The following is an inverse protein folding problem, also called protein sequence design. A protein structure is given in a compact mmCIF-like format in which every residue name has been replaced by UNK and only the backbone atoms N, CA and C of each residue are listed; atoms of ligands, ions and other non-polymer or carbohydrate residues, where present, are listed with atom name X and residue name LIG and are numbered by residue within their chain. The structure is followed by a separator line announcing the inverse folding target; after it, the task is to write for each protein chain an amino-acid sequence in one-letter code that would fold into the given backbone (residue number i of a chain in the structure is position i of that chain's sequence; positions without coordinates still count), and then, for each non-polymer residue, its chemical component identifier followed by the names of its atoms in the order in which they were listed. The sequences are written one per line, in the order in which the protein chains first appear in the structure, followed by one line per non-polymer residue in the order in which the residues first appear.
data_IF_507220634823
#
_entry.id   IF_507220634823
#
_cell.length_a   1.000
_cell.length_b   1.000
_cell.length_c   1.000
_cell.angle_alpha   90.00
_cell.angle_beta   90.00
_cell.angle_gamma   90.00
#
_symmetry.space_group_name_H-M   'P 1'
#
loop_
_entity.id
_entity.type
_entity.pdbx_description
1 polymer ?
#
# COMPACT_ATOMS: atom_id res chain seq x y z
N UNK A 1 -4.42 19.81 0.82
CA UNK A 1 -4.89 19.45 -0.20
C UNK A 1 -4.93 17.88 -0.52
N UNK A 2 -6.35 17.83 -1.36
CA UNK A 2 -6.48 16.15 -1.55
C UNK A 2 -5.43 15.65 -3.02
N UNK A 3 -4.44 14.69 -2.73
CA UNK A 3 -3.77 14.34 -4.00
C UNK A 3 -4.62 13.47 -5.07
N UNK A 4 -4.61 13.96 -6.02
CA UNK A 4 -5.29 13.71 -7.80
C UNK A 4 -4.89 12.84 -7.79
N UNK A 5 -3.54 12.01 -7.77
CA UNK A 5 -2.96 11.07 -8.50
C UNK A 5 -1.89 10.26 -7.57
N UNK A 6 -1.98 9.10 -7.79
CA UNK A 6 -1.03 7.88 -7.43
C UNK A 6 0.64 7.82 -7.78
N UNK A 7 1.24 7.06 -7.05
CA UNK A 7 2.78 7.24 -7.93
C UNK A 7 3.28 5.52 -7.40
N UNK A 8 3.24 4.62 -8.33
CA UNK A 8 3.71 3.32 -9.11
C UNK A 8 5.04 3.31 -7.90
N UNK A 9 5.51 2.11 -7.31
CA UNK A 9 6.61 1.33 -7.30
C UNK A 9 7.10 0.55 -8.45
N UNK A 10 8.03 0.27 -8.31
CA UNK A 10 8.88 -1.04 -9.50
C UNK A 10 7.85 -2.38 -9.53
N UNK A 11 7.24 -2.63 -8.87
CA UNK A 11 6.45 -3.92 -8.73
C UNK A 11 5.25 -3.84 -9.44
N UNK A 12 4.65 -2.58 -9.25
CA UNK A 12 3.10 -2.34 -9.70
C UNK A 12 3.40 -1.48 -11.44
N UNK A 13 4.67 -1.17 -11.97
CA UNK A 13 4.44 -1.11 -12.96
C UNK A 13 4.03 -2.20 -14.25
N UNK A 14 4.91 -3.81 -13.60
CA UNK A 14 4.66 -4.59 -14.54
C UNK A 14 3.14 -4.87 -15.41
N UNK A 15 2.21 -4.37 -14.68
CA UNK A 15 0.53 -4.50 -14.79
C UNK A 15 0.08 -3.37 -15.96
N UNK A 16 0.78 -2.36 -16.07
CA UNK A 16 0.79 -1.18 -17.43
C UNK A 16 1.73 -1.19 -18.19
N UNK A 17 0.42 -0.40 -19.65
CA UNK A 17 2.44 -0.39 -20.80
C UNK A 17 2.73 0.58 -20.65
N UNK A 18 3.56 1.00 -20.98
CA UNK A 18 4.82 2.05 -20.55
C UNK A 18 4.90 2.17 -22.20
N UNK A 19 4.46 3.20 -22.79
CA UNK A 19 4.49 4.24 -23.94
C UNK A 19 5.98 5.25 -23.71
N UNK A 20 7.09 4.50 -24.52
CA UNK A 20 7.93 5.98 -24.03
C UNK A 20 7.69 7.12 -25.34
N UNK A 21 8.09 8.15 -25.14
CA UNK A 21 7.66 8.98 -25.99
C UNK A 21 9.39 9.76 -26.76
N UNK A 22 9.69 11.16 -25.78
CA UNK A 22 10.75 11.71 -26.23
C UNK A 22 11.59 11.56 -25.02
N UNK A 23 12.84 11.31 -25.24
CA UNK A 23 13.83 11.65 -24.13
C UNK A 23 13.51 10.63 -23.01
N UNK A 24 13.34 11.21 -21.72
CA UNK A 24 13.05 10.34 -20.25
C UNK A 24 11.75 10.58 -19.93
N UNK A 25 10.52 10.76 -20.68
CA UNK A 25 9.12 10.72 -20.18
C UNK A 25 8.48 9.78 -21.04
N UNK A 26 7.51 9.45 -20.63
CA UNK A 26 6.45 8.58 -21.51
C UNK A 26 4.68 8.58 -20.69
N UNK A 27 3.95 8.07 -21.65
CA UNK A 27 2.87 7.82 -21.05
C UNK A 27 2.36 6.56 -20.73
N UNK A 28 1.48 6.79 -19.51
CA UNK A 28 1.11 5.10 -18.86
C UNK A 28 -0.63 4.99 -19.50
N UNK A 29 -0.28 3.70 -20.25
CA UNK A 29 -1.78 3.23 -21.38
C UNK A 29 -1.96 1.50 -20.70
N UNK A 30 -3.44 1.66 -20.61
CA UNK A 30 -4.31 0.61 -20.04
C UNK A 30 -3.51 -0.50 -21.08
N UNK A 31 -3.29 -1.17 -20.03
CA UNK A 31 -2.53 -2.96 -20.65
C UNK A 31 -3.48 -3.67 -21.64
N UNK A 32 -4.91 -3.24 -21.84
CA UNK A 32 -6.06 -3.78 -22.71
C UNK A 32 -6.52 -3.11 -23.74
N UNK A 33 -5.39 -3.82 -24.75
CA UNK A 33 -5.82 -3.74 -26.02
C UNK A 33 -7.26 -2.93 -26.32
N UNK A 34 -8.24 -3.44 -25.74
CA UNK A 34 -9.82 -2.82 -26.16
C UNK A 34 -9.81 -1.59 -25.39
N UNK A 35 -9.04 -1.55 -24.39
CA UNK A 35 -8.97 0.40 -23.81
C UNK A 35 -7.90 1.28 -24.68
N UNK A 36 -7.21 0.69 -24.49
CA UNK A 36 -5.50 0.98 -25.18
C UNK A 36 -5.48 2.84 -24.56
N UNK A 37 -6.27 3.33 -23.51
CA UNK A 37 -6.56 4.57 -22.71
C UNK A 37 -5.58 5.08 -21.77
N UNK A 38 -4.74 6.28 -22.15
CA UNK A 38 -3.79 7.19 -21.18
C UNK A 38 -4.49 6.72 -19.35
N UNK A 39 -3.97 6.79 -18.97
CA UNK A 39 -4.54 6.52 -17.36
C UNK A 39 -3.22 7.51 -16.67
N UNK A 40 -2.11 7.86 -17.39
CA UNK A 40 -1.04 8.28 -16.79
C UNK A 40 0.02 8.85 -17.42
N UNK A 41 1.21 8.90 -16.62
CA UNK A 41 2.63 9.40 -17.40
C UNK A 41 3.57 9.35 -16.37
N UNK A 42 4.94 9.25 -17.39
CA UNK A 42 6.09 8.70 -17.07
C UNK A 42 7.20 9.65 -17.15
N UNK A 43 7.62 10.27 -16.29
CA UNK A 43 8.85 11.35 -15.75
C UNK A 43 10.08 10.94 -15.33
N UNK A 44 10.85 10.40 -15.79
CA UNK A 44 11.86 10.42 -15.32
C UNK A 44 13.08 11.33 -14.13
N UNK A 45 12.51 12.71 -14.88
CA UNK A 45 13.64 13.72 -13.41
C UNK A 45 12.49 13.80 -12.88
N UNK A 46 10.71 13.54 -12.57
CA UNK A 46 9.83 13.57 -11.73
C UNK A 46 9.04 14.05 -11.73
N UNK A 47 8.25 14.70 -11.21
CA UNK A 47 7.07 15.45 -11.04
C UNK A 47 6.46 15.45 -10.12
N UNK A 48 5.55 16.74 -10.03
CA UNK A 48 5.31 17.59 -8.49
C UNK A 48 3.87 17.58 -8.68
N UNK A 49 3.44 16.65 -7.30
CA UNK A 49 2.13 16.48 -6.67
C UNK A 49 1.28 17.69 -6.40
N UNK A 50 -0.08 17.60 -6.48
CA UNK A 50 -0.85 18.26 -6.10
C UNK A 50 -0.71 18.86 -5.16
N UNK A 51 -0.19 18.00 -3.60
CA UNK A 51 -0.21 18.28 -2.72
C UNK A 51 1.14 19.06 -2.59
N UNK A 52 1.85 19.43 -3.53
CA UNK A 52 3.22 19.92 -3.71
C UNK A 52 4.35 19.21 -3.15
N UNK A 53 4.08 17.71 -3.05
CA UNK A 53 5.36 17.16 -2.97
C UNK A 53 6.30 16.61 -4.76
N UNK A 54 7.22 16.71 -4.35
CA UNK A 54 7.85 16.06 -5.72
C UNK A 54 8.31 15.16 -5.90
N UNK A 55 8.31 13.99 -6.94
CA UNK A 55 8.23 12.31 -6.68
C UNK A 55 9.28 12.14 -8.07
N UNK A 56 10.31 11.44 -7.62
CA UNK A 56 11.26 11.14 -8.94
C UNK A 56 12.00 9.67 -8.40
N UNK A 57 12.48 8.67 -9.35
CA UNK A 57 11.54 8.55 -10.91
C UNK A 57 9.65 9.06 -10.63
N UNK A 58 8.97 9.42 -11.40
CA UNK A 58 7.69 9.32 -11.27
C UNK A 58 6.59 8.58 -12.24
N UNK A 59 5.93 7.83 -11.83
CA UNK A 59 5.14 7.25 -12.92
C UNK A 59 3.64 7.43 -12.28
N UNK A 60 3.18 8.20 -12.76
CA UNK A 60 2.21 9.31 -11.90
C UNK A 60 0.36 8.46 -12.91
N UNK A 61 -0.52 7.79 -12.33
CA UNK A 61 -1.50 7.39 -12.50
C UNK A 61 -3.02 8.38 -12.08
N UNK A 62 -3.46 9.03 -12.95
CA UNK A 62 -5.02 9.57 -12.57
C UNK A 62 -5.87 9.07 -11.80
N UNK A 63 -5.95 9.43 -10.53
CA UNK A 63 -7.29 8.93 -9.96
C UNK A 63 -8.33 8.57 -10.26
N UNK A 64 -8.77 9.35 -11.41
CA UNK A 64 -9.95 9.86 -11.64
C UNK A 64 -10.43 9.22 -12.79
N UNK A 65 -9.36 8.45 -13.77
CA UNK A 65 -9.10 7.45 -14.75
C UNK A 65 -9.69 5.69 -13.91
N UNK A 66 -8.92 5.59 -12.80
CA UNK A 66 -8.70 4.18 -12.15
C UNK A 66 -9.74 4.07 -10.97
N UNK A 67 -9.97 2.55 -11.10
CA UNK A 67 -11.00 2.43 -9.57
C UNK A 67 -9.85 1.77 -8.64
N UNK A 68 -9.89 2.05 -7.73
CA UNK A 68 -8.60 1.25 -6.42
C UNK A 68 -9.41 -0.24 -6.42
N UNK A 69 -9.34 -1.30 -6.42
CA UNK A 69 -9.19 -2.63 -5.61
C UNK A 69 -8.42 -3.35 -4.35
N UNK A 70 -9.03 -2.92 -3.68
CA UNK A 70 -8.44 -4.14 -2.39
C UNK A 70 -8.66 -5.11 -2.15
N UNK A 71 -7.57 -6.44 -2.67
CA UNK A 71 -7.64 -7.49 -2.64
C UNK A 71 -7.73 -7.79 -0.99
N UNK A 72 -9.14 -8.08 -0.44
CA UNK A 72 -8.71 -8.34 0.99
C UNK A 72 -8.13 -9.92 0.97
N UNK A 73 -6.93 -10.38 1.38
CA UNK A 73 -6.55 -11.22 1.65
C UNK A 73 -6.78 -11.52 2.69
N UNK A 74 -8.32 -11.76 3.18
CA UNK A 74 -8.39 -12.45 4.59
C UNK A 74 -7.93 -14.07 4.25
N UNK A 75 -6.17 -14.40 4.85
CA UNK A 75 -6.10 -15.55 4.96
C UNK A 75 -7.20 -16.06 6.33
N UNK A 76 -8.71 -16.90 5.93
CA UNK A 76 -9.29 -17.84 6.55
C UNK A 76 -8.13 -18.77 7.12
N UNK A 77 -7.34 -18.60 7.91
CA UNK A 77 -7.08 -19.27 9.12
C UNK A 77 -8.03 -18.81 9.98
N UNK A 78 -9.13 -18.72 10.04
CA UNK A 78 -10.28 -19.18 11.40
C UNK A 78 -9.87 -20.44 11.26
N UNK A 79 -8.79 -20.27 12.52
CA UNK A 79 -8.56 -21.78 13.48
C UNK A 79 -9.68 -21.46 13.95
N UNK A 80 -10.67 -22.56 14.16
CA UNK A 80 -11.43 -22.83 15.41
C UNK A 80 -10.61 -22.51 16.51
N UNK A 81 -10.64 -22.14 17.62
CA UNK A 81 -10.01 -22.21 18.95
C UNK A 81 -11.31 -23.04 19.25
N UNK A 82 -10.82 -24.64 19.21
CA UNK A 82 -11.96 -25.22 20.11
C UNK A 82 -11.70 -24.48 21.66
N UNK A 83 -13.07 -23.89 22.02
CA UNK A 83 -12.87 -23.46 22.86
C UNK A 83 -13.12 -25.22 24.27
N UNK A 84 -11.93 -25.51 24.72
CA UNK A 84 -12.54 -26.72 26.46
C UNK A 84 -13.52 -25.76 26.91
N UNK A 85 -14.99 -26.14 27.08
CA UNK A 85 -15.48 -25.54 28.18
C UNK A 85 -15.56 -26.37 29.33
N UNK A 86 -14.38 -25.23 29.75
CA UNK A 86 -14.15 -25.40 31.24
C UNK A 86 -15.46 -24.88 32.15
N UNK A 87 -15.99 -25.85 32.57
CA UNK A 87 -16.79 -26.02 33.73
C UNK A 87 -16.29 -25.37 35.32
N UNK A 88 -16.58 -24.12 35.46
CA UNK A 88 -17.38 -23.41 36.58
C UNK A 88 -15.52 -23.46 37.69
N UNK A 89 -15.74 -23.09 38.60
CA UNK A 89 -15.71 -21.60 39.62
C UNK A 89 -14.64 -21.52 40.56
N UNK A 90 -14.21 -20.61 41.18
CA UNK A 90 -13.92 -19.93 42.22
C UNK A 90 -12.15 -20.25 42.16
N UNK A 91 -11.40 -19.67 42.50
CA UNK A 91 -11.39 -18.42 43.69
C UNK A 91 -10.41 -17.04 43.25
N UNK A 92 -10.51 -16.09 43.83
CA UNK A 92 -10.07 -14.47 44.47
C UNK A 92 -9.20 -14.34 44.20
N UNK A 93 -8.76 -12.57 44.03
CA UNK A 93 -7.41 -12.12 43.20
C UNK A 93 -6.28 -12.12 43.95
N UNK A 94 -5.02 -12.75 43.33
CA UNK A 94 -3.61 -12.03 43.59
C UNK A 94 -2.75 -11.28 43.10
N UNK A 95 -3.20 -10.12 43.92
CA UNK A 95 -2.56 -8.77 43.63
C UNK A 95 -0.76 -8.55 43.42
N UNK A 96 -0.29 -8.28 42.24
CA UNK A 96 1.18 -8.11 42.09
C UNK A 96 1.92 -7.29 41.15
N UNK A 97 1.31 -5.76 41.02
CA UNK A 97 2.96 -4.82 41.56
C UNK A 97 3.51 -4.87 40.08
N UNK A 98 3.46 -3.31 39.62
CA UNK A 98 4.30 -3.01 38.79
C UNK A 98 5.52 -3.05 39.02
N UNK A 99 6.41 -2.66 37.91
CA UNK A 99 7.63 -2.07 37.69
C UNK A 99 8.54 -2.19 36.35
N UNK A 100 8.47 -1.18 35.82
CA UNK A 100 9.22 -0.99 34.75
C UNK A 100 10.95 -1.20 34.59
N UNK A 101 11.60 -2.31 33.81
CA UNK A 101 12.76 -2.23 33.81
C UNK A 101 13.35 -1.48 32.64
N UNK A 102 14.04 -0.22 32.50
CA UNK A 102 14.69 0.13 31.89
C UNK A 102 16.24 -0.62 32.09
N UNK A 103 16.94 -0.79 30.28
CA UNK A 103 18.34 -1.08 30.76
C UNK A 103 18.85 -2.02 29.04
N UNK A 104 18.60 -1.04 28.12
CA UNK A 104 20.88 -0.91 27.78
C UNK A 104 21.10 -1.73 26.76
N UNK A 105 21.24 -1.52 25.64
CA UNK A 105 22.19 -1.37 24.95
C UNK A 105 23.24 -1.90 25.39
N UNK A 106 24.71 -2.92 25.03
CA UNK A 106 25.80 -2.50 24.34
C UNK A 106 26.21 -2.91 23.42
N UNK A 107 27.34 -2.23 22.38
CA UNK A 107 27.64 -2.29 21.15
C UNK A 107 27.65 -2.79 19.91
#
# INVERSE_FOLDING_TARGET
KECTALYLEEGDKSAISIQMQKGTSGKLICPNDTCARKIGDFSWPGSRCSCGVFVSPSCRVSKGKIELKVRSTVSERVIPLRIPTLSQPHDRPSKLKISPSISKTPQ
#
